data_IF_684708869471
#
_entry.id   IF_684708869471
#
_cell.length_a   1.000
_cell.length_b   1.000
_cell.length_c   1.000
_cell.angle_alpha   90.00
_cell.angle_beta   90.00
_cell.angle_gamma   90.00
#
_symmetry.space_group_name_H-M   'P 1'
#
loop_
_entity.id
_entity.type
_entity.pdbx_description
1 polymer ?
#
# COMPACT_ATOMS: atom_id res chain seq x y z
N UNK A 1 -4.86 -5.87 -16.70
CA UNK A 1 -4.55 -4.71 -15.55
C UNK A 1 -3.60 -5.06 -14.95
N UNK A 2 -3.41 -3.93 -14.54
CA UNK A 2 -1.96 -3.43 -13.88
C UNK A 2 -1.83 -3.93 -12.26
N UNK A 3 -1.29 -4.37 -11.30
CA UNK A 3 -1.30 -4.59 -9.69
C UNK A 3 -1.76 -3.21 -9.61
N UNK A 4 -1.48 -2.54 -9.94
CA UNK A 4 -1.96 -0.99 -8.84
C UNK A 4 -3.84 -1.34 -9.24
N UNK A 5 -4.23 -0.95 -10.54
CA UNK A 5 -5.32 -1.31 -10.59
C UNK A 5 -6.03 -2.48 -10.04
N UNK A 6 -5.42 -3.59 -9.92
CA UNK A 6 -6.18 -5.12 -9.58
C UNK A 6 -6.47 -5.10 -7.61
N UNK A 7 -5.65 -4.42 -7.68
CA UNK A 7 -5.41 -3.97 -6.03
C UNK A 7 -6.69 -2.95 -5.52
N UNK A 8 -6.54 -1.92 -6.33
CA UNK A 8 -7.51 -0.99 -5.81
C UNK A 8 -9.02 -1.71 -6.32
N UNK A 9 -8.80 -2.54 -6.86
CA UNK A 9 -10.11 -3.39 -7.62
C UNK A 9 -10.89 -4.00 -6.53
N UNK A 10 -9.99 -4.91 -6.04
CA UNK A 10 -10.32 -5.58 -4.86
C UNK A 10 -10.01 -5.13 -3.17
N UNK A 11 -10.29 -3.68 -3.31
CA UNK A 11 -10.07 -2.87 -1.71
C UNK A 11 -11.23 -2.19 -2.32
N UNK A 12 -11.82 -2.11 -3.10
CA UNK A 12 -13.34 -1.22 -3.72
C UNK A 12 -14.11 -2.07 -3.57
N UNK A 13 -14.24 -3.85 -4.19
CA UNK A 13 -15.10 -5.00 -3.60
C UNK A 13 -14.70 -5.70 -2.80
N UNK A 14 -14.10 -5.57 -1.12
CA UNK A 14 -13.75 -6.58 -0.66
C UNK A 14 -13.79 -7.99 -0.77
N UNK A 15 -12.83 -9.26 -1.18
CA UNK A 15 -12.86 -10.55 -0.78
C UNK A 15 -11.70 -10.90 -0.80
N UNK A 16 -11.71 -11.78 0.24
CA UNK A 16 -10.24 -11.80 1.16
C UNK A 16 -9.23 -12.84 0.73
N UNK A 17 -9.88 -13.60 0.17
CA UNK A 17 -9.33 -14.44 -1.32
C UNK A 17 -9.00 -13.76 -2.25
N UNK A 18 -9.42 -13.12 -2.90
CA UNK A 18 -9.21 -12.47 -4.12
C UNK A 18 -8.15 -11.25 -3.80
N UNK A 19 -7.80 -10.64 -2.39
CA UNK A 19 -6.72 -9.92 -1.91
C UNK A 19 -5.54 -11.06 -1.70
N UNK A 20 -5.48 -11.91 -1.04
CA UNK A 20 -4.47 -13.15 -1.03
C UNK A 20 -4.29 -13.63 -2.27
N UNK A 21 -4.70 -13.64 -3.25
CA UNK A 21 -4.29 -14.30 -4.75
C UNK A 21 -3.77 -13.34 -5.51
N UNK A 22 -3.84 -11.98 -5.15
CA UNK A 22 -2.72 -10.70 -5.61
C UNK A 22 -1.26 -10.83 -5.32
N UNK A 23 -1.03 -11.81 -4.03
CA UNK A 23 0.52 -11.51 -2.93
C UNK A 23 0.74 -12.73 -3.08
N UNK A 24 2.01 -12.79 -3.35
CA UNK A 24 2.90 -13.92 -2.77
C UNK A 24 2.62 -14.62 -1.77
N UNK A 25 2.74 -16.13 -1.56
CA UNK A 25 2.73 -16.53 -0.46
C UNK A 25 3.64 -16.28 0.72
N UNK A 26 5.23 -15.78 0.30
CA UNK A 26 5.80 -15.36 1.70
C UNK A 26 5.79 -13.90 1.19
N UNK A 27 4.37 -13.13 1.20
CA UNK A 27 4.22 -11.84 1.18
C UNK A 27 4.94 -11.30 2.69
N UNK A 28 5.93 -9.89 2.85
CA UNK A 28 5.77 -9.04 4.44
C UNK A 28 5.20 -7.71 3.56
N UNK A 29 4.99 -7.44 4.56
CA UNK A 29 4.88 -5.76 4.87
C UNK A 29 5.79 -5.20 6.08
N UNK A 30 6.25 -4.64 5.20
CA UNK A 30 7.36 -3.63 6.17
C UNK A 30 7.54 -2.35 6.10
N UNK A 31 7.10 -1.87 7.30
CA UNK A 31 6.94 -0.41 8.06
C UNK A 31 7.77 -0.06 9.24
N UNK A 32 8.95 0.65 8.77
CA UNK A 32 9.95 1.34 9.94
C UNK A 32 10.40 -0.07 10.57
N UNK A 33 10.30 -0.36 11.80
CA UNK A 33 10.84 -1.81 12.75
C UNK A 33 9.52 -2.50 12.80
N UNK A 34 8.23 -2.72 12.23
CA UNK A 34 7.39 -3.81 12.10
C UNK A 34 7.17 -4.58 10.59
N UNK A 35 7.54 -6.02 11.15
CA UNK A 35 7.06 -6.99 9.66
C UNK A 35 5.87 -7.73 9.76
N UNK A 36 4.76 -7.78 9.06
CA UNK A 36 3.91 -8.23 8.88
C UNK A 36 3.51 -9.21 7.96
N UNK A 37 3.09 -10.42 8.26
CA UNK A 37 2.69 -11.50 7.07
C UNK A 37 1.79 -11.46 6.74
N UNK A 38 1.81 -12.22 5.06
CA UNK A 38 0.43 -11.71 4.68
C UNK A 38 -1.00 -12.14 5.34
N UNK A 39 -1.11 -13.07 6.38
CA UNK A 39 -2.43 -13.21 7.32
C UNK A 39 -1.98 -11.94 8.07
N UNK A 40 -1.36 -11.62 8.56
CA UNK A 40 -1.81 -11.01 9.60
C UNK A 40 -2.11 -9.17 8.47
N UNK A 41 -1.35 -9.03 7.35
CA UNK A 41 -1.71 -7.96 7.01
C UNK A 41 -3.30 -8.21 6.17
N UNK A 42 -3.28 -9.29 5.56
CA UNK A 42 -5.06 -9.34 5.22
C UNK A 42 -5.89 -9.21 6.26
N UNK A 43 -5.58 -9.64 7.55
CA UNK A 43 -6.74 -9.25 8.51
C UNK A 43 -6.48 -8.15 8.99
N UNK A 44 -5.77 -7.37 8.98
CA UNK A 44 -5.62 -5.69 9.11
C UNK A 44 -6.27 -4.86 8.17
N UNK A 45 -6.20 -5.44 6.82
CA UNK A 45 -6.81 -5.00 5.56
C UNK A 45 -8.47 -4.94 6.22
N UNK A 46 -8.72 -6.39 6.16
CA UNK A 46 -10.13 -6.48 6.15
C UNK A 46 -10.83 -5.59 7.60
N UNK A 47 -10.07 -5.57 8.51
CA UNK A 47 -10.72 -4.48 9.26
C UNK A 47 -10.93 -3.58 9.13
N UNK A 48 -9.80 -2.40 8.51
CA UNK A 48 -9.91 -1.53 7.77
C UNK A 48 -11.38 -0.94 6.80
N UNK A 49 -11.11 -2.77 6.50
CA UNK A 49 -12.39 -2.07 5.17
C UNK A 49 -13.70 -1.87 6.07
N UNK A 50 -14.26 -2.97 7.09
CA UNK A 50 -15.27 -3.51 7.75
C UNK A 50 -15.73 -2.09 8.40
N UNK A 51 -14.47 -1.33 8.98
CA UNK A 51 -14.34 0.16 10.08
C UNK A 51 -15.12 0.94 8.97
N UNK A 52 -15.49 1.17 7.91
CA UNK A 52 -15.80 2.33 7.29
C UNK A 52 -14.55 2.97 6.82
N UNK A 53 -13.72 3.28 7.18
CA UNK A 53 -13.32 3.94 7.57
C UNK A 53 -11.92 4.07 6.01
N UNK A 54 -11.75 3.00 5.30
CA UNK A 54 -11.07 2.59 4.13
C UNK A 54 -11.81 3.67 3.54
N UNK A 55 -13.31 3.72 2.33
CA UNK A 55 -13.72 4.63 2.01
C UNK A 55 -13.72 5.73 1.81
N UNK A 56 -13.75 6.53 3.46
CA UNK A 56 -13.64 7.56 4.10
C UNK A 56 -12.32 8.38 3.87
N UNK A 57 -11.13 7.60 4.26
CA UNK A 57 -9.58 7.78 4.17
C UNK A 57 -9.27 7.77 2.69
N UNK A 58 -9.29 7.48 1.66
CA UNK A 58 -9.58 7.46 0.37
C UNK A 58 -9.85 8.07 -0.48
N UNK A 59 -10.94 8.80 -0.02
CA UNK A 59 -12.04 9.54 -0.54
C UNK A 59 -11.56 11.24 -0.34
N UNK A 60 -11.53 11.06 1.22
CA UNK A 60 -11.60 12.37 1.70
C UNK A 60 -10.08 12.87 1.77
N UNK A 61 -9.35 12.43 2.47
CA UNK A 61 -8.51 12.53 2.98
C UNK A 61 -7.17 12.34 2.39
N UNK A 62 -6.81 11.25 1.23
CA UNK A 62 -6.17 10.48 0.69
C UNK A 62 -5.87 10.45 -0.49
N UNK A 63 -4.78 11.50 -1.41
CA UNK A 63 -4.82 11.41 -2.88
C UNK A 63 -3.55 10.34 -2.91
N UNK A 64 -3.91 9.68 -3.50
CA UNK A 64 -2.54 8.21 -3.54
C UNK A 64 -2.27 8.60 -5.06
N UNK A 65 -1.11 9.14 -5.46
CA UNK A 65 -0.08 9.06 -7.01
C UNK A 65 0.43 7.50 -6.94
N UNK A 66 0.42 7.26 -8.42
CA UNK A 66 0.70 6.21 -8.75
C UNK A 66 2.47 6.82 -9.21
N UNK A 67 3.00 6.89 -8.63
CA UNK A 67 4.68 7.05 -8.70
C UNK A 67 5.30 6.53 -10.07
N UNK A 68 5.40 5.53 -10.01
CA UNK A 68 6.10 4.58 -11.20
C UNK A 68 5.64 3.00 -10.83
N UNK A 69 5.27 1.90 -11.79
CA UNK A 69 4.60 0.91 -11.66
C UNK A 69 5.82 -0.04 -13.53
N UNK A 70 6.03 -0.93 -13.30
CA UNK A 70 6.44 -1.92 -13.69
C UNK A 70 6.01 -3.17 -13.45
N UNK A 71 6.48 -4.47 -13.89
CA UNK A 71 6.50 -5.47 -13.77
C UNK A 71 7.11 -6.03 -12.13
N UNK A 72 7.95 -5.10 -11.72
CA UNK A 72 8.56 -5.96 -10.76
C UNK A 72 8.46 -4.72 -9.91
N UNK A 73 7.67 -3.57 -9.85
CA UNK A 73 7.71 -2.66 -9.04
C UNK A 73 6.64 -1.45 -9.34
N UNK A 74 5.55 -1.59 -7.86
CA UNK A 74 4.74 -0.35 -7.70
C UNK A 74 4.79 0.70 -6.84
N UNK A 75 5.16 1.96 -7.37
CA UNK A 75 5.68 2.61 -6.06
C UNK A 75 4.21 3.75 -6.15
N UNK A 76 3.50 3.56 -4.62
CA UNK A 76 2.66 5.03 -4.79
C UNK A 76 3.43 5.81 -3.61
N UNK A 77 2.61 7.46 -3.18
CA UNK A 77 2.73 8.34 -2.78
C UNK A 77 1.68 9.35 -2.72
N UNK A 78 1.70 9.33 -0.90
CA UNK A 78 0.29 10.51 -0.52
C UNK A 78 0.57 11.23 0.76
N UNK A 79 0.13 11.75 0.70
CA UNK A 79 0.05 12.88 2.39
C UNK A 79 -0.88 12.56 3.08
N UNK A 80 -0.04 12.64 4.41
CA UNK A 80 -0.96 12.36 5.18
C UNK A 80 -0.91 13.06 6.78
N UNK A 81 -1.72 13.43 7.33
CA UNK A 81 -1.17 14.07 8.58
C UNK A 81 0.06 15.19 8.55
N UNK A 82 0.61 15.86 8.00
CA UNK A 82 1.81 16.73 7.32
C UNK A 82 2.73 15.51 7.36
N UNK A 83 2.80 14.58 6.75
CA UNK A 83 3.82 13.95 6.39
C UNK A 83 3.53 13.11 4.73
N UNK A 84 4.91 12.51 4.49
CA UNK A 84 5.45 11.90 3.11
C UNK A 84 4.59 10.79 3.62
N UNK A 85 4.51 9.75 2.59
CA UNK A 85 4.40 7.96 2.83
C UNK A 85 4.42 8.10 1.74
N UNK A 86 5.44 7.05 1.37
CA UNK A 86 5.74 6.22 0.54
C UNK A 86 5.58 4.92 0.10
N UNK A 87 4.75 4.02 -0.58
CA UNK A 87 4.61 2.38 -0.63
C UNK A 87 5.18 2.04 -2.07
N UNK A 88 6.16 0.99 -1.51
CA UNK A 88 6.88 0.39 -2.52
C UNK A 88 6.40 -1.10 -2.96
N UNK A 89 6.03 -1.56 -3.38
CA UNK A 89 5.95 -3.03 -3.88
C UNK A 89 6.41 -3.58 -4.74
N UNK A 90 7.56 -4.46 -4.05
CA UNK A 90 8.25 -5.23 -5.16
C UNK A 90 7.14 -6.63 -5.30
N UNK A 91 7.66 -6.99 -6.58
CA UNK A 91 6.90 -7.90 -6.81
C UNK A 91 7.40 -9.40 -7.37
N UNK A 92 6.83 -10.41 -7.47
CA UNK A 92 7.12 -12.22 -7.79
C UNK A 92 6.49 -12.02 -8.62
N UNK A 93 6.88 -12.74 -10.06
CA UNK A 93 5.63 -13.43 -10.74
C UNK A 93 4.40 -12.66 -10.72
N UNK A 94 4.59 -11.12 -10.82
CA UNK A 94 3.54 -10.06 -11.00
C UNK A 94 2.36 -10.46 -9.80
N UNK A 95 3.00 -11.01 -8.51
CA UNK A 95 2.35 -11.04 -7.27
C UNK A 95 3.25 -10.21 -6.66
N UNK A 96 2.63 -9.09 -5.13
CA UNK A 96 3.41 -8.45 -4.14
C UNK A 96 4.05 -9.25 -3.87
N UNK A 97 5.46 -9.14 -3.54
CA UNK A 97 5.66 -10.17 -2.63
C UNK A 97 7.08 -9.35 -1.09
N UNK A 98 6.69 -7.51 -1.31
CA UNK A 98 7.79 -7.08 -0.24
C UNK A 98 7.16 -5.49 -0.74
N UNK A 99 6.21 -5.08 0.68
CA UNK A 99 5.98 -4.01 0.60
C UNK A 99 6.70 -2.95 1.62
N UNK A 100 7.07 -2.08 1.42
CA UNK A 100 7.85 -1.32 2.43
C UNK A 100 7.63 0.29 2.31
N UNK A 101 6.76 0.30 3.19
CA UNK A 101 6.27 2.00 3.47
C UNK A 101 7.37 2.79 4.58
N UNK A 102 7.40 3.84 4.10
CA UNK A 102 8.13 4.93 4.71
C UNK A 102 7.27 6.31 5.11
N UNK A 103 7.79 6.97 6.14
CA UNK A 103 6.69 7.90 6.23
C UNK A 103 7.82 8.89 6.91
N UNK A 104 7.57 10.79 5.90
CA UNK A 104 9.02 11.65 6.13
C UNK A 104 8.06 12.96 6.44
N UNK A 105 8.27 12.89 7.20
CA UNK A 105 7.21 14.69 7.70
C UNK A 105 8.09 15.95 6.68
N UNK A 106 6.53 16.36 6.35
CA UNK A 106 6.72 17.13 4.80
C UNK A 106 7.77 18.01 5.47
N UNK A 107 7.97 19.23 6.66
CA UNK A 107 8.54 20.16 6.41
C UNK A 107 10.02 19.61 6.80
N UNK A 108 10.41 18.31 6.65
CA UNK A 108 12.00 18.42 6.43
C UNK A 108 12.40 17.95 5.30
N UNK A 109 11.70 17.54 4.35
CA UNK A 109 11.68 17.61 2.68
C UNK A 109 12.61 19.11 2.34
N UNK A 110 12.18 20.02 2.76
CA UNK A 110 12.45 20.97 2.35
C UNK A 110 14.08 21.52 2.06
N UNK A 111 14.69 20.46 3.54
CA UNK A 111 15.97 20.45 3.36
C UNK A 111 16.37 19.90 2.56
N UNK A 112 16.17 18.30 2.33
CA UNK A 112 16.23 17.87 1.64
C UNK A 112 16.85 17.94 -0.26
N UNK A 113 16.11 18.76 -0.81
CA UNK A 113 15.50 19.32 -1.90
C UNK A 113 17.12 20.56 -2.48
N UNK A 114 18.50 19.93 -2.65
CA UNK A 114 19.87 20.24 -3.17
C UNK A 114 19.24 20.09 -4.50
#
# INVERSE_FOLDING_TARGET
>A
MSFSQKSRAVMDNWDKEEFKKIHHPDYMFIRETELVTLDEWTDRMEKWVFSGNFSKDTKERRKTSLVHENEHVTELRWEEEGDLITHVILKKKGLAWRSIVNRVPLEDLEEVII
#
